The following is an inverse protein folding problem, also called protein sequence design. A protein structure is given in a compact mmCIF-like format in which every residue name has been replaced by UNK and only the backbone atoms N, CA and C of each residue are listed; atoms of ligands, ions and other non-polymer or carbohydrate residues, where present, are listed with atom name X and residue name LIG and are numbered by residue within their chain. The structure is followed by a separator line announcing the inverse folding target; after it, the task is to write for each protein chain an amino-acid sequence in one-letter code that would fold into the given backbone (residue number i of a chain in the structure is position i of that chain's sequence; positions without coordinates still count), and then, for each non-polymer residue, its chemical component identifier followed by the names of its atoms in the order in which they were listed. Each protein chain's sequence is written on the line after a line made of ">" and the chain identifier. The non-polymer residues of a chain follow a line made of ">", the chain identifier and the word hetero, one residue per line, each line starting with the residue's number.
data_IF_430791831022
#
_entry.id   IF_430791831022
#
_cell.length_a   1.000
_cell.length_b   1.000
_cell.length_c   1.000
_cell.angle_alpha   90.00
_cell.angle_beta   90.00
_cell.angle_gamma   90.00
#
_symmetry.space_group_name_H-M   'P 1'
#
loop_
_entity.id
_entity.type
_entity.pdbx_description
1 polymer ?
#
# COMPACT_ATOMS: atom_id res chain seq x y z
N UNK A 1 -29.90 50.53 56.33
CA UNK A 1 -27.99 50.03 56.17
C UNK A 1 -28.79 48.23 56.37
N UNK A 2 -29.04 48.01 57.43
CA UNK A 2 -28.77 46.27 57.57
C UNK A 2 -29.96 45.70 56.67
N UNK A 3 -30.74 46.11 55.90
CA UNK A 3 -31.97 45.09 55.05
C UNK A 3 -30.92 45.62 53.32
N UNK A 4 -30.43 46.62 53.28
CA UNK A 4 -29.37 46.51 51.93
C UNK A 4 -28.27 45.68 51.81
N UNK A 5 -27.51 45.85 53.23
CA UNK A 5 -26.56 44.74 53.01
C UNK A 5 -26.95 43.31 53.11
N UNK A 6 -28.19 42.83 53.64
CA UNK A 6 -28.51 41.53 53.38
C UNK A 6 -29.08 41.50 51.80
N UNK A 7 -29.83 42.41 51.21
CA UNK A 7 -29.97 41.79 49.77
C UNK A 7 -28.58 42.02 48.93
N UNK A 8 -27.95 42.70 49.22
CA UNK A 8 -26.04 42.70 48.50
C UNK A 8 -25.93 41.23 48.86
N UNK A 9 -25.65 41.02 50.19
CA UNK A 9 -25.30 39.40 50.31
C UNK A 9 -26.00 38.43 49.41
N UNK A 10 -27.48 38.58 49.75
CA UNK A 10 -28.00 37.56 48.85
C UNK A 10 -27.55 37.47 47.12
N UNK A 11 -27.63 38.62 46.61
CA UNK A 11 -27.47 38.71 45.38
C UNK A 11 -26.14 38.41 45.33
N UNK A 12 -24.77 37.94 46.13
CA UNK A 12 -23.84 37.92 45.95
C UNK A 12 -23.51 36.47 46.18
N UNK A 13 -24.26 35.86 46.65
CA UNK A 13 -24.67 33.72 47.07
C UNK A 13 -25.61 33.49 45.87
N UNK A 14 -26.65 34.75 45.11
CA UNK A 14 -27.00 34.21 44.12
C UNK A 14 -25.88 34.11 42.96
N UNK A 15 -25.37 35.04 42.59
CA UNK A 15 -24.26 35.29 41.86
C UNK A 15 -23.00 33.74 41.60
N UNK A 16 -22.69 33.93 43.38
CA UNK A 16 -21.83 32.54 43.49
C UNK A 16 -22.19 31.34 43.09
N UNK A 17 -23.07 30.91 43.44
CA UNK A 17 -24.19 29.73 42.59
C UNK A 17 -24.56 29.91 41.38
N UNK A 18 -24.63 30.49 40.69
CA UNK A 18 -24.71 30.79 39.03
C UNK A 18 -23.46 30.60 38.41
N UNK A 19 -22.34 31.24 38.83
CA UNK A 19 -20.93 31.29 38.38
C UNK A 19 -21.07 29.23 38.74
N UNK A 20 -21.38 29.11 40.16
CA UNK A 20 -20.45 27.41 40.20
C UNK A 20 -21.55 26.48 39.36
N UNK A 21 -22.61 26.92 38.82
CA UNK A 21 -23.56 25.84 37.98
C UNK A 21 -22.55 26.77 36.23
N UNK A 22 -22.46 27.56 36.12
CA UNK A 22 -21.91 27.65 34.72
C UNK A 22 -20.08 27.00 34.35
N UNK A 23 -19.37 27.17 35.78
CA UNK A 23 -18.15 26.14 35.29
C UNK A 23 -18.61 24.79 35.45
N UNK A 24 -19.28 24.21 36.48
CA UNK A 24 -20.15 22.96 36.37
C UNK A 24 -20.23 22.41 35.04
N UNK A 25 -21.34 23.11 34.51
CA UNK A 25 -21.60 23.01 32.81
C UNK A 25 -20.51 22.76 32.00
N UNK A 26 -19.72 24.02 32.19
CA UNK A 26 -18.31 23.71 30.98
C UNK A 26 -17.58 22.58 31.54
N UNK A 27 -17.45 21.86 32.20
CA UNK A 27 -16.75 20.82 32.59
C UNK A 27 -17.43 19.63 32.22
N UNK A 28 -19.00 19.62 32.62
CA UNK A 28 -19.47 18.27 31.98
C UNK A 28 -19.32 18.64 30.53
N UNK A 29 -19.69 19.35 29.64
CA UNK A 29 -19.40 19.54 28.31
C UNK A 29 -17.47 18.85 27.71
N UNK A 30 -16.95 18.95 28.89
CA UNK A 30 -16.11 18.59 28.19
C UNK A 30 -15.30 16.67 28.45
N UNK A 31 -16.48 16.57 29.55
CA UNK A 31 -16.80 14.75 29.54
C UNK A 31 -17.84 14.55 29.40
N UNK A 32 -18.24 15.00 28.23
CA UNK A 32 -19.83 14.13 26.92
C UNK A 32 -18.91 13.75 25.99
N UNK A 33 -19.91 13.16 25.82
CA UNK A 33 -19.37 11.90 24.22
C UNK A 33 -19.56 13.30 23.10
N UNK A 34 -18.98 13.06 21.71
CA UNK A 34 -19.19 13.49 20.74
C UNK A 34 -20.49 12.87 20.21
N UNK A 35 -20.99 14.18 19.21
CA UNK A 35 -22.37 14.10 18.75
C UNK A 35 -22.37 13.02 17.64
N UNK A 36 -21.35 12.55 17.30
CA UNK A 36 -21.09 11.51 15.83
C UNK A 36 -21.64 9.76 16.16
N UNK A 37 -22.10 9.60 14.78
CA UNK A 37 -22.69 8.15 15.37
C UNK A 37 -21.52 6.90 14.69
N UNK A 38 -20.75 8.06 13.64
CA UNK A 38 -19.84 6.73 13.16
C UNK A 38 -18.49 7.16 13.37
N UNK A 39 -17.43 6.78 12.78
CA UNK A 39 -15.78 7.36 12.72
C UNK A 39 -15.59 8.72 12.02
N UNK A 40 -15.19 9.58 12.38
CA UNK A 40 -15.62 10.75 11.58
C UNK A 40 -14.04 11.38 11.45
N UNK A 41 -13.82 11.66 10.28
CA UNK A 41 -13.01 12.16 9.55
C UNK A 41 -12.86 14.04 9.46
N UNK A 42 -11.61 14.79 10.40
CA UNK A 42 -11.63 16.04 10.70
C UNK A 42 -10.60 16.46 10.12
N UNK A 43 -11.04 17.71 9.61
CA UNK A 43 -9.55 18.36 9.25
C UNK A 43 -9.25 20.17 9.88
N UNK A 44 -8.15 19.87 10.69
CA UNK A 44 -7.96 21.65 11.27
C UNK A 44 -7.06 22.21 10.45
N UNK A 45 -7.33 23.40 9.84
CA UNK A 45 -6.72 24.06 9.27
C UNK A 45 -5.66 24.88 9.72
N UNK A 46 -4.36 25.33 9.17
CA UNK A 46 -3.15 25.94 10.13
C UNK A 46 -4.14 27.33 10.52
N UNK A 47 -4.08 28.27 11.19
CA UNK A 47 -4.43 29.43 11.92
C UNK A 47 -5.75 29.48 12.44
N UNK A 48 -6.78 28.13 12.73
CA UNK A 48 -7.79 28.29 12.87
C UNK A 48 -7.76 28.57 14.56
N UNK A 49 -8.57 29.49 14.65
CA UNK A 49 -8.49 29.90 15.88
C UNK A 49 -9.86 29.72 16.83
N UNK A 50 -9.61 29.89 18.31
CA UNK A 50 -10.93 29.19 19.21
C UNK A 50 -12.09 29.16 18.64
N UNK A 51 -12.49 30.51 18.39
CA UNK A 51 -14.01 30.44 17.73
C UNK A 51 -14.23 29.81 16.75
N UNK A 52 -13.55 29.97 15.65
CA UNK A 52 -13.57 29.08 14.31
C UNK A 52 -13.61 27.72 14.69
N UNK A 53 -12.95 26.58 15.35
CA UNK A 53 -12.64 25.53 15.78
C UNK A 53 -14.50 24.88 16.59
N UNK A 54 -14.49 26.24 17.83
CA UNK A 54 -16.10 25.67 18.17
C UNK A 54 -17.68 25.95 16.64
N UNK A 55 -17.09 26.54 15.98
CA UNK A 55 -18.40 26.72 14.90
C UNK A 55 -18.00 25.84 13.53
N UNK A 56 -16.86 25.10 13.79
CA UNK A 56 -16.65 23.98 12.39
C UNK A 56 -16.83 22.75 13.25
N UNK A 57 -16.71 22.38 14.48
CA UNK A 57 -17.44 21.61 15.37
C UNK A 57 -18.74 21.45 14.97
N UNK A 58 -19.20 22.63 15.62
CA UNK A 58 -20.47 22.89 15.31
C UNK A 58 -21.34 22.45 13.86
N UNK A 59 -21.17 22.82 13.13
CA UNK A 59 -21.61 22.70 11.58
C UNK A 59 -21.01 21.47 11.34
N UNK A 60 -19.89 20.78 11.50
CA UNK A 60 -19.93 19.04 11.34
C UNK A 60 -20.78 18.42 12.51
N UNK A 61 -21.38 18.66 13.42
CA UNK A 61 -22.14 18.29 14.19
C UNK A 61 -21.37 17.69 15.01
N UNK A 62 -20.43 17.85 15.34
CA UNK A 62 -19.41 17.28 16.48
C UNK A 62 -20.31 17.55 17.61
N UNK A 63 -20.54 18.82 17.83
CA UNK A 63 -20.83 18.87 19.23
C UNK A 63 -22.22 20.15 19.17
N UNK A 64 -23.22 20.48 20.25
CA UNK A 64 -23.92 21.53 19.89
C UNK A 64 -24.11 22.40 20.18
N UNK A 65 -23.40 22.80 21.77
CA UNK A 65 -22.54 23.93 22.21
C UNK A 65 -21.76 24.91 21.90
N UNK A 66 -21.46 25.39 20.84
CA UNK A 66 -19.86 26.08 20.46
C UNK A 66 -19.91 27.19 21.50
N UNK A 67 -20.82 27.69 22.04
CA UNK A 67 -20.62 28.98 23.16
C UNK A 67 -19.83 28.14 24.10
N UNK A 68 -20.45 27.31 24.75
CA UNK A 68 -19.87 26.69 25.95
C UNK A 68 -18.52 25.86 25.62
N UNK A 69 -18.65 25.49 24.86
CA UNK A 69 -17.26 24.96 24.09
C UNK A 69 -15.76 26.28 23.95
N UNK A 70 -16.79 27.40 23.90
CA UNK A 70 -15.48 28.35 24.02
C UNK A 70 -14.78 29.14 25.22
N UNK A 71 -16.00 29.03 26.58
CA UNK A 71 -16.02 28.87 27.96
C UNK A 71 -15.06 27.61 28.56
N UNK A 72 -15.04 26.46 27.51
CA UNK A 72 -14.12 25.81 28.55
C UNK A 72 -12.63 25.49 27.73
N UNK A 73 -12.43 26.46 26.33
CA UNK A 73 -11.04 26.32 26.61
C UNK A 73 -10.48 27.89 27.24
N UNK A 74 -11.72 28.76 27.72
CA UNK A 74 -11.02 29.56 28.79
C UNK A 74 -10.70 28.90 29.89
N UNK A 75 -11.33 28.04 30.71
CA UNK A 75 -11.65 27.79 32.06
C UNK A 75 -10.45 26.65 32.24
N UNK A 76 -10.41 25.97 31.02
CA UNK A 76 -9.33 24.77 30.69
C UNK A 76 -7.95 25.24 29.54
N UNK A 77 -7.33 26.33 30.01
CA UNK A 77 -6.18 26.59 28.55
C UNK A 77 -5.15 25.71 28.25
N UNK A 78 -5.25 24.66 29.11
CA UNK A 78 -4.36 23.39 28.71
C UNK A 78 -4.48 22.98 27.40
N UNK A 79 -6.35 23.09 27.28
CA UNK A 79 -6.91 21.83 26.06
C UNK A 79 -6.87 22.90 24.89
N UNK A 80 -6.44 24.58 24.75
CA UNK A 80 -6.56 25.27 23.45
C UNK A 80 -4.76 24.74 22.93
N UNK A 81 -4.80 24.19 23.03
CA UNK A 81 -3.20 23.73 22.51
C UNK A 81 -2.95 23.36 21.31
N UNK A 82 -4.48 23.39 20.00
CA UNK A 82 -4.48 22.10 19.11
C UNK A 82 -3.68 21.88 18.09
N UNK A 83 -3.22 22.08 17.24
CA UNK A 83 -2.36 21.51 15.98
C UNK A 83 -3.21 21.18 14.92
N UNK A 84 -2.77 22.05 13.94
CA UNK A 84 -3.81 21.84 12.48
C UNK A 84 -3.11 20.34 11.88
N UNK A 85 -4.05 19.48 11.17
CA UNK A 85 -3.91 18.00 10.63
C UNK A 85 -5.17 17.63 10.45
N UNK A 86 -5.16 16.62 10.17
CA UNK A 86 -6.64 15.57 9.69
C UNK A 86 -6.95 14.62 10.99
N UNK A 87 -7.82 14.36 11.52
CA UNK A 87 -7.62 13.61 12.35
C UNK A 87 -9.07 12.65 12.43
N UNK A 88 -9.07 11.54 13.48
CA UNK A 88 -10.25 10.73 13.33
C UNK A 88 -10.71 10.84 14.42
N UNK A 89 -11.53 11.03 14.31
CA UNK A 89 -13.07 10.52 15.83
C UNK A 89 -13.96 9.84 15.78
N UNK A 90 -13.93 9.33 16.94
CA UNK A 90 -14.86 8.05 17.30
C UNK A 90 -16.10 8.76 18.22
N UNK A 91 -17.61 7.52 18.04
CA UNK A 91 -18.40 8.02 18.68
C UNK A 91 -18.18 7.93 20.47
N UNK A 92 -17.39 7.55 20.87
CA UNK A 92 -17.17 7.01 22.05
C UNK A 92 -16.32 8.29 22.80
N UNK A 93 -15.29 8.93 22.27
CA UNK A 93 -14.74 9.76 22.37
C UNK A 93 -15.49 10.83 23.27
N UNK A 94 -14.67 11.70 24.23
CA UNK A 94 -15.10 12.74 24.91
C UNK A 94 -14.58 13.93 24.26
N UNK A 95 -15.24 15.35 24.62
CA UNK A 95 -14.55 16.51 24.05
C UNK A 95 -13.46 16.57 24.54
N UNK A 96 -13.10 16.41 25.96
CA UNK A 96 -11.51 16.62 26.41
C UNK A 96 -11.13 15.48 25.54
N UNK A 97 -10.83 14.20 25.56
CA UNK A 97 -10.14 13.30 24.84
C UNK A 97 -10.23 13.79 22.99
N UNK A 98 -10.74 14.01 22.44
CA UNK A 98 -10.75 14.68 21.31
C UNK A 98 -9.47 16.10 21.02
N UNK A 99 -10.06 17.13 21.79
CA UNK A 99 -9.08 18.26 22.15
C UNK A 99 -7.28 17.69 22.32
N UNK A 100 -7.47 16.47 23.75
CA UNK A 100 -6.23 16.46 23.46
C UNK A 100 -5.74 15.28 22.66
N UNK A 101 -5.97 14.82 21.64
CA UNK A 101 -6.27 14.17 20.43
C UNK A 101 -5.48 15.24 19.56
N UNK A 102 -5.76 16.68 19.20
CA UNK A 102 -5.89 17.90 18.64
C UNK A 102 -4.66 18.27 19.33
N UNK A 103 -4.38 18.42 20.39
CA UNK A 103 -2.82 18.43 21.30
C UNK A 103 -2.20 17.87 20.58
N UNK A 104 -1.83 16.35 20.75
CA UNK A 104 -1.01 15.42 20.75
C UNK A 104 -0.47 15.87 19.02
N UNK A 105 -1.16 15.81 18.33
CA UNK A 105 -0.57 15.87 16.78
C UNK A 105 -0.57 14.67 16.19
N UNK A 106 -1.32 14.05 16.71
CA UNK A 106 -1.79 12.40 16.11
C UNK A 106 -2.81 12.36 15.22
N UNK A 107 -1.92 12.48 13.36
CA UNK A 107 -2.94 12.45 12.62
C UNK A 107 -3.91 11.13 12.67
N UNK A 108 -4.81 11.36 11.87
CA UNK A 108 -5.52 10.06 11.23
C UNK A 108 -4.17 9.48 9.72
N UNK A 109 -4.49 7.75 10.18
CA UNK A 109 -3.60 7.18 9.41
C UNK A 109 -4.62 6.74 8.05
N UNK A 110 -3.81 6.72 7.26
CA UNK A 110 -4.92 6.13 5.54
C UNK A 110 -3.73 4.99 5.35
N UNK A 111 -4.33 3.46 5.15
CA UNK A 111 -3.73 2.44 4.06
C UNK A 111 -3.29 2.32 2.66
N UNK A 112 -2.60 2.37 2.12
CA UNK A 112 -2.51 2.66 0.61
C UNK A 112 -1.50 0.96 0.41
N UNK A 113 -2.68 0.18 -0.02
CA UNK A 113 -2.21 -1.37 -0.39
C UNK A 113 -1.21 -1.64 -1.68
N UNK A 114 -0.25 -1.75 -1.49
CA UNK A 114 0.18 -2.22 -2.83
C UNK A 114 0.82 -3.56 -2.78
N UNK A 115 0.09 -4.68 -3.21
CA UNK A 115 0.03 -5.85 -3.82
C UNK A 115 1.13 -6.75 -4.54
N UNK A 116 1.36 -7.75 -4.23
CA UNK A 116 2.65 -8.69 -5.23
C UNK A 116 1.97 -8.85 -6.77
N UNK A 117 2.53 -9.12 -7.41
CA UNK A 117 2.06 -9.55 -8.55
C UNK A 117 1.45 -8.12 -9.52
N UNK A 118 1.29 -7.13 -8.46
CA UNK A 118 1.15 -5.69 -9.57
C UNK A 118 2.06 -4.94 -10.36
N UNK A 119 1.37 -4.33 -11.17
CA UNK A 119 2.09 -3.60 -12.11
C UNK A 119 2.58 -2.55 -11.67
N UNK A 120 3.33 -1.16 -11.75
CA UNK A 120 3.49 -0.02 -11.18
C UNK A 120 2.00 0.85 -12.16
N UNK A 121 1.73 0.56 -13.17
CA UNK A 121 0.65 1.22 -13.80
C UNK A 121 -0.92 1.17 -12.61
N UNK A 122 -0.67 -0.17 -12.03
CA UNK A 122 -1.79 -0.58 -11.10
C UNK A 122 -1.59 0.45 -9.83
N UNK A 123 0.04 0.63 -9.58
CA UNK A 123 0.31 1.27 -8.42
C UNK A 123 0.01 2.90 -8.49
N UNK A 124 0.22 3.45 -9.54
CA UNK A 124 -0.14 4.48 -9.68
C UNK A 124 -1.64 4.29 -9.62
N UNK A 125 -2.74 4.09 -10.49
CA UNK A 125 -4.17 3.88 -10.53
C UNK A 125 -4.71 3.96 -9.03
N UNK A 126 -4.22 3.07 -7.82
CA UNK A 126 -4.41 3.11 -6.49
C UNK A 126 -3.71 4.12 -5.78
N UNK A 127 -2.86 4.66 -6.00
CA UNK A 127 -2.36 6.07 -5.64
C UNK A 127 -3.51 7.36 -5.85
N UNK A 128 -4.38 7.43 -7.33
CA UNK A 128 -4.67 8.47 -8.05
C UNK A 128 -5.82 8.08 -7.29
N UNK A 129 -6.56 6.94 -6.67
CA UNK A 129 -8.02 7.02 -6.15
C UNK A 129 -8.16 6.94 -4.12
N UNK A 130 -6.69 6.64 -4.16
CA UNK A 130 -6.41 6.71 -2.40
C UNK A 130 -6.97 8.33 -2.16
N UNK A 131 -7.92 7.81 -0.85
CA UNK A 131 -8.43 9.45 -0.40
C UNK A 131 -7.26 10.30 0.23
N UNK A 132 -7.21 11.55 0.54
CA UNK A 132 -6.30 12.48 1.22
C UNK A 132 -4.93 13.03 0.91
N UNK A 133 -4.42 12.15 -0.51
CA UNK A 133 -3.55 12.18 -1.05
C UNK A 133 -3.29 13.07 -2.11
N UNK A 134 -1.79 14.29 -1.98
CA UNK A 134 -1.80 15.01 -2.38
C UNK A 134 -1.25 14.76 -4.13
N UNK A 135 -1.73 14.92 -5.18
CA UNK A 135 -1.30 14.43 -6.13
C UNK A 135 -0.25 15.49 -7.01
N UNK A 136 0.92 15.34 -6.80
CA UNK A 136 2.16 15.78 -7.38
C UNK A 136 2.77 15.17 -8.86
N UNK A 137 2.26 13.91 -9.17
CA UNK A 137 2.91 13.66 -10.37
C UNK A 137 2.20 14.35 -11.33
N UNK A 138 2.66 14.76 -12.59
CA UNK A 138 1.84 15.55 -14.10
C UNK A 138 1.02 14.62 -14.79
N UNK A 139 1.33 13.15 -14.96
CA UNK A 139 1.05 12.26 -15.72
C UNK A 139 1.66 10.67 -14.78
N UNK A 140 0.64 9.49 -15.04
CA UNK A 140 1.50 8.30 -15.08
C UNK A 140 2.60 7.37 -15.93
N UNK A 141 3.40 8.51 -16.58
CA UNK A 141 4.30 8.21 -17.30
C UNK A 141 5.39 7.17 -16.78
N UNK A 142 5.93 6.29 -16.56
CA UNK A 142 7.12 5.45 -16.09
C UNK A 142 8.03 6.93 -16.09
N UNK A 143 8.24 7.30 -17.63
CA UNK A 143 9.75 8.17 -17.35
C UNK A 143 9.01 9.60 -16.63
N UNK A 144 7.69 10.11 -15.98
CA UNK A 144 7.64 11.21 -15.33
C UNK A 144 7.94 10.98 -13.63
N UNK A 145 7.27 9.40 -13.72
CA UNK A 145 6.97 8.71 -12.16
C UNK A 145 9.19 8.23 -11.89
N UNK A 146 9.86 7.80 -12.69
CA UNK A 146 11.38 7.89 -12.65
C UNK A 146 12.17 9.46 -12.33
N UNK A 147 11.28 10.27 -13.22
CA UNK A 147 12.11 11.73 -13.08
C UNK A 147 11.93 12.45 -11.23
N UNK A 148 10.77 12.48 -11.04
CA UNK A 148 10.20 12.68 -9.76
C UNK A 148 10.68 12.22 -8.48
N UNK A 149 11.32 10.54 -8.62
CA UNK A 149 11.87 9.95 -7.59
C UNK A 149 13.46 10.55 -7.97
N UNK A 150 13.94 10.98 -9.45
CA UNK A 150 15.17 11.12 -9.05
C UNK A 150 16.27 9.78 -9.45
N UNK A 151 15.83 8.63 -10.19
CA UNK A 151 16.17 7.62 -10.33
C UNK A 151 17.69 7.38 -10.86
N UNK A 152 18.46 6.95 -10.89
CA UNK A 152 20.20 6.60 -11.34
C UNK A 152 19.61 5.85 -12.80
N UNK A 153 18.99 5.15 -12.66
CA UNK A 153 18.35 4.29 -14.04
C UNK A 153 17.06 4.20 -14.00
N UNK A 154 16.48 5.20 -14.32
CA UNK A 154 14.92 5.14 -14.58
C UNK A 154 14.47 4.23 -15.49
N UNK A 155 15.05 3.03 -16.46
CA UNK A 155 14.29 2.15 -17.12
C UNK A 155 14.12 1.07 -15.94
N UNK A 156 14.84 1.08 -14.75
CA UNK A 156 14.82 -0.35 -13.81
C UNK A 156 13.30 0.11 -13.42
N UNK A 157 12.43 0.81 -13.30
CA UNK A 157 11.28 1.50 -12.75
C UNK A 157 10.07 0.13 -12.28
N UNK A 158 9.85 -0.30 -13.28
CA UNK A 158 9.09 -1.85 -13.14
C UNK A 158 9.61 -2.54 -12.33
N UNK A 159 9.14 -3.08 -11.10
CA UNK A 159 9.41 -4.29 -10.07
C UNK A 159 10.13 -3.15 -8.75
N UNK A 160 10.61 -2.24 -9.07
CA UNK A 160 11.25 -1.69 -8.04
C UNK A 160 10.21 -0.83 -6.83
N UNK A 161 9.53 -0.96 -6.39
CA UNK A 161 7.98 -0.65 -5.46
C UNK A 161 8.09 -2.16 -4.82
N UNK A 162 8.26 -1.72 -2.91
CA UNK A 162 7.92 -2.43 -2.28
C UNK A 162 6.55 -3.27 -2.03
N UNK A 163 6.38 -4.22 -2.33
CA UNK A 163 4.58 -4.11 -1.90
C UNK A 163 4.77 -4.73 -0.31
N UNK A 164 3.60 -3.56 0.13
CA UNK A 164 3.20 -3.25 1.70
C UNK A 164 2.06 -2.83 1.78
N UNK A 165 1.30 -2.90 2.94
CA UNK A 165 0.69 -1.88 3.51
C UNK A 165 1.16 -0.25 4.05
N UNK A 166 1.16 0.50 2.96
CA UNK A 166 1.64 1.94 3.73
C UNK A 166 0.77 3.07 4.16
N UNK A 167 1.03 3.35 5.27
CA UNK A 167 0.44 4.34 5.93
C UNK A 167 0.89 5.38 5.96
N UNK A 168 -0.50 6.34 5.55
CA UNK A 168 0.10 7.67 5.14
C UNK A 168 -0.66 8.70 6.31
N UNK A 169 -0.84 10.01 6.25
CA UNK A 169 -1.57 11.08 6.48
C UNK A 169 -1.53 11.75 5.37
N UNK A 170 -2.77 12.32 5.79
CA UNK A 170 -3.91 13.66 4.83
C UNK A 170 -2.59 14.68 4.23
N UNK A 171 -2.48 14.75 3.09
CA UNK A 171 -2.07 15.72 2.18
C UNK A 171 -0.28 14.85 1.99
N UNK A 172 0.23 14.11 2.11
CA UNK A 172 1.37 13.09 2.08
C UNK A 172 1.20 12.82 0.18
N UNK A 173 2.22 13.67 -0.21
CA UNK A 173 1.88 13.07 -1.63
C UNK A 173 2.43 11.78 -1.75
N UNK A 174 1.93 11.25 -3.65
CA UNK A 174 2.16 10.72 -3.98
C UNK A 174 3.60 10.05 -4.36
N UNK A 175 4.40 11.15 -4.75
CA UNK A 175 5.94 10.94 -5.03
C UNK A 175 6.46 10.56 -3.86
N UNK A 176 6.36 10.97 -3.10
CA UNK A 176 6.63 10.86 -1.54
C UNK A 176 6.76 9.27 -0.72
N UNK A 177 5.27 8.81 -1.12
CA UNK A 177 4.85 7.04 -0.94
C UNK A 177 6.09 6.40 -2.06
N UNK A 178 5.42 6.56 -3.16
CA UNK A 178 6.61 5.57 -3.71
C UNK A 178 8.26 5.81 -3.79
N UNK A 179 8.38 7.36 -3.29
CA UNK A 179 9.90 7.75 -2.66
C UNK A 179 10.37 5.89 -1.56
N UNK A 180 9.32 6.54 -0.55
CA UNK A 180 9.06 5.09 0.49
C UNK A 180 9.23 3.63 -0.24
N UNK A 181 8.64 3.44 -0.48
CA UNK A 181 8.35 1.67 -1.35
C UNK A 181 10.02 1.17 -2.57
N UNK A 182 10.16 2.41 -3.04
CA UNK A 182 11.02 2.57 -4.02
C UNK A 182 12.36 2.18 -2.75
N UNK A 183 12.44 2.96 -1.66
CA UNK A 183 14.21 2.94 -1.08
C UNK A 183 13.92 1.48 0.10
N UNK A 184 12.36 0.75 0.44
CA UNK A 184 12.51 -0.35 0.71
C UNK A 184 12.70 -1.44 0.05
N UNK A 185 12.34 -1.17 -1.31
CA UNK A 185 12.76 -2.58 -2.44
C UNK A 185 14.09 -1.94 -2.64
N UNK A 186 14.71 -0.66 -2.45
CA UNK A 186 15.75 -1.36 -3.30
C UNK A 186 16.99 -1.53 -2.43
N UNK A 187 16.95 -1.52 -0.42
CA UNK A 187 17.25 -2.19 0.48
C UNK A 187 16.91 -3.84 0.82
N UNK A 188 16.24 -4.26 0.30
CA UNK A 188 16.00 -5.85 0.00
C UNK A 188 16.32 -6.21 -0.92
N UNK A 189 16.62 -5.64 -2.38
CA UNK A 189 17.15 -5.96 -3.57
C UNK A 189 18.52 -6.33 -3.31
N UNK A 190 19.31 -5.10 -2.47
CA UNK A 190 21.15 -5.10 -2.01
C UNK A 190 21.33 -6.37 -0.84
N UNK A 191 20.12 -6.33 -0.23
CA UNK A 191 20.33 -7.61 0.59
C UNK A 191 20.43 -9.04 -0.26
N UNK A 192 19.41 -9.26 -1.06
CA UNK A 192 19.29 -10.82 -1.99
C UNK A 192 20.60 -10.66 -2.60
N UNK A 193 21.45 -9.58 -3.21
CA UNK A 193 22.26 -9.49 -4.45
C UNK A 193 23.58 -10.05 -3.11
N UNK A 194 23.48 -9.45 -2.92
CA UNK A 194 24.56 -9.85 -1.48
C UNK A 194 24.84 -10.92 -1.28
N UNK A 195 23.80 -11.55 -0.32
CA UNK A 195 23.33 -12.44 -0.02
C UNK A 195 23.54 -13.97 -1.17
N UNK A 196 22.82 -13.74 -1.91
CA UNK A 196 22.62 -14.73 -3.53
C UNK A 196 23.80 -16.06 -3.66
N UNK A 197 23.00 -17.13 -4.15
CA UNK A 197 23.62 -17.84 -4.30
C UNK A 197 25.22 -17.88 -5.38
N UNK A 198 26.02 -18.64 -4.96
CA UNK A 198 27.20 -18.27 -6.30
C UNK A 198 27.05 -18.98 -7.66
N UNK A 199 27.10 -18.11 -8.62
CA UNK A 199 27.16 -19.06 -10.17
C UNK A 199 25.68 -18.56 -10.77
N UNK A 200 24.73 -17.43 -10.26
CA UNK A 200 23.86 -17.19 -10.98
C UNK A 200 24.00 -16.62 -12.11
N UNK A 201 23.26 -16.74 -13.11
CA UNK A 201 23.60 -15.93 -14.23
C UNK A 201 23.47 -14.65 -14.44
N UNK A 202 23.11 -14.08 -13.53
CA UNK A 202 22.48 -11.99 -13.66
C UNK A 202 23.52 -11.85 -13.82
N UNK A 203 23.53 -10.75 -14.51
CA UNK A 203 24.69 -9.30 -14.99
C UNK A 203 24.77 -8.33 -13.60
N UNK A 204 23.52 -8.14 -13.28
CA UNK A 204 22.95 -7.01 -12.33
C UNK A 204 21.94 -6.97 -11.84
N UNK A 205 21.47 -6.16 -10.59
CA UNK A 205 20.66 -6.38 -9.42
C UNK A 205 18.96 -5.98 -10.31
N UNK A 206 19.33 -5.72 -11.51
CA UNK A 206 17.80 -5.15 -12.29
C UNK A 206 17.38 -7.24 -12.84
N UNK A 207 18.72 -7.91 -13.43
CA UNK A 207 18.27 -9.48 -13.90
C UNK A 207 17.41 -9.81 -12.60
N UNK A 208 18.30 -9.74 -11.49
CA UNK A 208 17.64 -10.67 -10.08
C UNK A 208 16.25 -10.18 -9.87
N UNK A 209 15.56 -8.81 -10.07
CA UNK A 209 14.11 -8.04 -9.91
C UNK A 209 13.59 -8.90 -11.11
N UNK A 210 13.94 -8.71 -12.30
CA UNK A 210 13.26 -9.21 -13.14
C UNK A 210 13.12 -10.58 -12.74
N UNK A 211 13.98 -11.75 -12.69
CA UNK A 211 13.80 -12.60 -12.48
C UNK A 211 12.35 -13.03 -10.99
N UNK A 212 12.63 -12.58 -10.09
CA UNK A 212 11.76 -12.75 -9.35
C UNK A 212 10.48 -12.22 -9.74
N UNK A 213 10.39 -11.27 -10.65
CA UNK A 213 8.81 -10.76 -11.02
C UNK A 213 8.36 -11.72 -12.13
N UNK A 214 9.16 -12.84 -12.77
CA UNK A 214 8.52 -13.62 -13.58
C UNK A 214 8.17 -14.91 -12.53
N UNK A 215 8.91 -15.35 -11.48
CA UNK A 215 8.58 -15.87 -10.23
C UNK A 215 7.14 -15.92 -9.93
N UNK A 216 6.94 -15.06 -9.27
CA UNK A 216 6.47 -14.09 -8.92
C UNK A 216 4.73 -14.48 -9.82
N UNK A 217 4.63 -14.27 -10.69
CA UNK A 217 3.42 -14.61 -11.61
C UNK A 217 3.22 -15.87 -12.23
N UNK A 218 4.20 -16.93 -11.95
CA UNK A 218 4.59 -18.05 -12.59
C UNK A 218 3.45 -18.94 -11.45
N UNK A 219 3.72 -18.66 -10.23
CA UNK A 219 3.47 -19.89 -8.97
C UNK A 219 2.77 -18.90 -7.57
N UNK A 220 1.85 -18.92 -7.48
CA UNK A 220 0.70 -18.45 -6.36
C UNK A 220 1.25 -19.94 -5.46
N UNK A 221 2.07 -20.98 -5.24
CA UNK A 221 2.17 -21.87 -4.27
C UNK A 221 4.03 -21.60 -3.85
N UNK A 222 3.84 -21.35 -2.43
CA UNK A 222 5.19 -20.60 -1.37
C UNK A 222 6.13 -21.78 -1.99
N UNK A 223 6.13 -23.21 -1.73
CA UNK A 223 6.86 -24.17 -1.54
C UNK A 223 7.37 -24.73 -2.87
N UNK A 224 6.92 -24.11 -4.29
CA UNK A 224 7.47 -24.08 -5.37
C UNK A 224 8.52 -23.28 -5.87
N UNK A 225 8.40 -22.22 -5.78
CA UNK A 225 9.04 -20.42 -6.04
C UNK A 225 10.58 -20.84 -6.07
N UNK A 226 11.40 -21.49 -5.12
CA UNK A 226 12.58 -22.31 -5.48
C UNK A 226 12.91 -23.05 -6.75
N UNK A 227 11.97 -24.05 -6.63
CA UNK A 227 11.75 -24.73 -7.83
C UNK A 227 11.41 -24.51 -9.53
N UNK A 228 10.34 -23.52 -8.91
CA UNK A 228 10.41 -22.67 -10.38
C UNK A 228 11.83 -21.84 -10.61
N UNK A 229 12.04 -21.29 -9.49
CA UNK A 229 13.49 -20.41 -9.79
C UNK A 229 14.43 -21.58 -11.04
N UNK A 230 14.60 -22.56 -9.84
CA UNK A 230 15.52 -23.39 -10.24
C UNK A 230 15.28 -23.28 -12.15
N UNK A 231 14.33 -23.84 -12.55
CA UNK A 231 14.02 -24.32 -13.87
C UNK A 231 14.70 -23.22 -14.48
N UNK A 232 14.15 -21.73 -14.41
CA UNK A 232 14.57 -20.75 -14.98
C UNK A 232 16.01 -20.42 -15.47
N UNK A 233 16.61 -20.57 -14.35
CA UNK A 233 18.18 -20.37 -13.72
C UNK A 233 18.62 -21.46 -14.73
N UNK A 234 18.54 -22.88 -14.72
CA UNK A 234 19.04 -24.34 -15.73
C UNK A 234 19.07 -23.63 -17.22
N UNK A 235 17.74 -23.19 -17.46
CA UNK A 235 17.58 -22.77 -18.74
C UNK A 235 18.32 -21.42 -19.14
N UNK A 236 18.85 -20.69 -18.45
CA UNK A 236 19.62 -19.33 -18.79
C UNK A 236 21.15 -19.93 -18.98
N UNK A 237 21.33 -21.17 -18.21
CA UNK A 237 22.48 -21.62 -18.31
C UNK A 237 23.23 -22.47 -19.44
N UNK A 238 21.94 -22.49 -20.04
CA UNK A 238 22.01 -23.61 -21.23
C UNK A 238 21.46 -23.06 -22.37
N UNK A 239 21.37 -21.37 -21.67
CA UNK A 239 20.81 -20.93 -23.55
C UNK A 239 19.52 -21.34 -24.09
N UNK A 240 18.97 -22.08 -23.10
CA UNK A 240 17.22 -22.18 -23.39
C UNK A 240 16.20 -20.99 -23.29
N UNK A 241 15.48 -20.72 -24.28
CA UNK A 241 14.58 -19.87 -24.12
C UNK A 241 13.74 -19.73 -22.86
N UNK A 242 13.25 -18.98 -22.16
CA UNK A 242 12.45 -18.78 -20.36
C UNK A 242 11.10 -19.39 -21.08
N UNK A 243 9.89 -18.88 -21.83
CA UNK A 243 8.76 -19.18 -22.76
C UNK A 243 8.18 -19.65 -21.56
N UNK A 244 7.65 -18.47 -20.69
CA UNK A 244 6.92 -18.02 -19.93
C UNK A 244 5.75 -16.98 -20.22
N UNK A 245 4.56 -17.37 -20.17
CA UNK A 245 3.38 -16.74 -21.05
C UNK A 245 2.78 -15.40 -20.20
N UNK A 246 3.35 -14.82 -19.10
CA UNK A 246 3.51 -13.92 -18.18
C UNK A 246 3.73 -12.68 -19.01
N UNK A 247 5.55 -12.90 -19.24
CA UNK A 247 5.74 -11.75 -19.97
C UNK A 247 5.40 -11.80 -21.48
N UNK A 248 4.88 -12.55 -22.46
CA UNK A 248 4.59 -12.20 -23.56
C UNK A 248 2.85 -11.05 -23.08
N UNK A 249 2.06 -11.73 -22.08
CA UNK A 249 1.21 -10.79 -21.18
C UNK A 249 1.62 -9.40 -20.84
N UNK A 250 2.67 -9.43 -20.67
CA UNK A 250 3.06 -7.57 -20.03
C UNK A 250 4.03 -7.37 -21.41
N UNK A 251 4.13 -7.96 -22.29
CA UNK A 251 4.66 -7.11 -23.34
C UNK A 251 3.73 -6.77 -24.59
N UNK A 252 2.20 -7.73 -24.60
CA UNK A 252 1.41 -7.05 -25.33
C UNK A 252 1.01 -5.81 -24.28
N UNK A 253 0.85 -5.48 -23.42
CA UNK A 253 0.04 -4.34 -22.19
C UNK A 253 -1.23 -4.33 -23.02
N UNK A 254 -2.10 -3.06 -22.96
CA UNK A 254 -3.32 -2.89 -23.07
C UNK A 254 -4.25 -3.78 -24.03
N UNK A 255 -3.27 -4.91 -25.23
CA UNK A 255 -3.71 -5.25 -25.97
C UNK A 255 -4.04 -6.88 -25.59
N UNK A 256 -3.81 -7.18 -24.10
CA UNK A 256 -4.12 -8.25 -23.55
C UNK A 256 -5.33 -8.19 -22.89
N UNK A 257 -6.35 -9.08 -23.66
CA UNK A 257 -7.67 -9.62 -23.24
C UNK A 257 -8.42 -10.36 -22.58
N UNK A 258 -7.39 -11.13 -21.80
CA UNK A 258 -7.79 -12.23 -20.87
C UNK A 258 -7.80 -13.49 -21.20
N UNK A 259 -7.27 -13.65 -23.06
CA UNK A 259 -6.56 -14.84 -23.23
C UNK A 259 -5.08 -14.86 -24.14
N UNK A 260 -4.26 -15.94 -24.09
CA UNK A 260 -3.66 -15.65 -25.05
C UNK A 260 -3.61 -16.80 -26.63
N UNK A 261 -3.56 -16.32 -27.39
CA UNK A 261 -3.36 -17.08 -29.09
C UNK A 261 -1.76 -17.56 -29.42
N UNK A 262 -1.38 -18.24 -30.13
CA UNK A 262 -0.67 -18.96 -30.71
C UNK A 262 -0.07 -17.63 -31.69
N UNK A 263 -0.61 -17.06 -31.82
CA UNK A 263 0.29 -15.90 -33.10
C UNK A 263 0.51 -14.78 -31.73
N UNK A 264 -0.26 -14.66 -30.58
CA UNK A 264 0.47 -13.63 -29.65
C UNK A 264 2.07 -14.07 -28.91
N UNK A 265 2.27 -15.46 -29.12
CA UNK A 265 3.60 -16.36 -28.40
C UNK A 265 4.40 -16.10 -29.77
N UNK A 266 4.10 -16.04 -30.90
CA UNK A 266 4.90 -16.32 -32.16
C UNK A 266 4.51 -14.58 -32.14
N UNK A 267 4.64 -13.90 -31.73
CA UNK A 267 4.77 -12.18 -32.31
C UNK A 267 5.72 -11.60 -31.58
N UNK A 268 7.16 -11.38 -31.73
CA UNK A 268 8.23 -10.69 -31.13
C UNK A 268 8.19 -9.35 -30.64
N UNK A 269 8.28 -9.72 -29.04
CA UNK A 269 8.19 -7.81 -28.28
C UNK A 269 9.58 -8.42 -27.66
N UNK A 270 9.96 -6.85 -27.09
CA UNK A 270 11.38 -7.17 -26.04
C UNK A 270 11.09 -7.90 -25.12
N UNK A 271 9.99 -7.99 -24.67
CA UNK A 271 9.38 -9.19 -23.11
C UNK A 271 8.99 -10.76 -23.51
N UNK A 272 8.72 -10.90 -24.89
CA UNK A 272 8.23 -12.05 -25.21
C UNK A 272 9.11 -13.42 -25.27
N UNK A 273 9.64 -13.93 -24.29
CA UNK A 273 10.52 -14.86 -24.04
C UNK A 273 10.16 -16.48 -24.67
N UNK A 274 9.44 -16.28 -25.77
CA UNK A 274 9.00 -17.42 -26.51
C UNK A 274 10.08 -16.99 -28.03
N UNK A 275 10.00 -15.87 -28.29
CA UNK A 275 10.81 -15.23 -29.29
C UNK A 275 12.44 -14.97 -28.58
N UNK A 276 12.65 -14.09 -27.72
CA UNK A 276 13.86 -14.11 -27.26
C UNK A 276 14.41 -14.77 -26.47
N UNK A 277 16.27 -14.70 -26.13
CA UNK A 277 17.03 -15.71 -25.80
C UNK A 277 17.20 -14.94 -24.34
N UNK A 278 17.08 -15.53 -22.91
CA UNK A 278 17.79 -14.70 -21.94
C UNK A 278 16.72 -14.51 -21.00
N UNK A 279 16.76 -13.37 -20.07
CA UNK A 279 15.87 -12.58 -19.87
C UNK A 279 15.67 -11.25 -20.60
N UNK A 280 13.83 -10.89 -19.98
CA UNK A 280 13.06 -9.76 -20.81
C UNK A 280 14.29 -8.50 -20.30
N UNK A 281 14.06 -7.44 -20.87
CA UNK A 281 14.87 -5.91 -20.91
C UNK A 281 13.99 -5.44 -19.04
N UNK A 282 13.38 -6.18 -18.58
CA UNK A 282 13.06 -5.52 -16.85
C UNK A 282 11.66 -6.15 -16.52
N UNK A 283 11.67 -5.82 -15.11
CA UNK A 283 10.59 -7.19 -14.68
C UNK A 283 8.92 -6.47 -15.40
N UNK A 284 8.43 -7.46 -14.97
CA UNK A 284 6.97 -7.14 -15.54
C UNK A 284 5.89 -7.90 -14.48
N UNK A 285 6.22 -7.26 -13.42
CA UNK A 285 5.35 -6.82 -12.01
C UNK A 285 6.54 -6.88 -10.56
N UNK A 286 5.71 -6.15 -9.92
CA UNK A 286 6.79 -6.00 -8.56
C UNK A 286 6.41 -7.31 -7.49
N UNK A 287 7.83 -7.94 -7.49
CA UNK A 287 7.90 -9.39 -6.34
C UNK A 287 7.85 -9.13 -5.46
N UNK A 288 7.30 -10.40 -4.46
CA UNK A 288 6.94 -9.93 -3.16
C UNK A 288 8.43 -10.61 -3.03
N UNK A 289 8.96 -10.66 -1.40
CA UNK A 289 9.86 -11.06 -0.94
C UNK A 289 10.62 -12.58 -0.74
N UNK A 290 9.05 -13.74 -1.02
CA UNK A 290 9.74 -14.59 -1.38
C UNK A 290 9.80 -15.22 -2.89
N UNK A 291 9.74 -14.43 -3.43
CA UNK A 291 10.09 -14.46 -4.61
C UNK A 291 11.35 -13.70 -5.15
N UNK A 292 11.72 -12.80 -4.50
CA UNK A 292 13.09 -12.17 -4.33
C UNK A 292 13.84 -13.56 -4.04
N UNK A 293 13.56 -14.03 -2.76
CA UNK A 293 14.58 -14.96 -2.15
C UNK A 293 14.88 -16.15 -3.03
N UNK A 294 13.67 -16.79 -3.77
CA UNK A 294 13.69 -17.59 -4.32
C UNK A 294 14.39 -17.63 -5.88
N UNK A 295 14.95 -16.28 -6.32
CA UNK A 295 15.64 -15.97 -7.17
C UNK A 295 17.04 -15.63 -7.27
N UNK A 296 17.23 -15.58 -5.81
CA UNK A 296 18.63 -15.45 -5.14
C UNK A 296 18.64 -16.75 -4.63
N UNK A 297 18.20 -17.35 -4.57
CA UNK A 297 18.16 -18.99 -3.58
C UNK A 297 17.32 -19.87 -4.31
N UNK A 298 17.62 -20.20 -5.66
CA UNK A 298 17.08 -21.57 -6.41
C UNK A 298 17.39 -22.51 -6.03
N UNK A 299 16.36 -23.21 -5.94
CA UNK A 299 16.89 -25.16 -5.72
C UNK A 299 17.89 -25.34 -6.52
N UNK A 300 18.66 -26.28 -6.30
CA UNK A 300 19.43 -27.14 -6.80
C UNK A 300 18.57 -28.60 -7.34
N UNK A 301 18.62 -28.32 -8.36
CA UNK A 301 17.59 -29.66 -8.83
C UNK A 301 17.88 -29.39 -10.83
N UNK A 302 17.91 -30.63 -11.32
CA UNK A 302 18.32 -31.23 -12.51
C UNK A 302 17.18 -30.67 -13.53
N UNK A 303 15.89 -29.71 -13.02
CA UNK A 303 14.62 -29.55 -13.80
C UNK A 303 14.89 -28.78 -15.05
N UNK A 304 14.02 -28.53 -16.05
CA UNK A 304 14.01 -27.56 -17.19
C UNK A 304 12.90 -27.39 -17.82
N UNK A 305 11.52 -28.37 -17.33
CA UNK A 305 10.27 -27.87 -17.50
C UNK A 305 9.20 -28.35 -16.33
N UNK A 306 8.40 -27.33 -16.18
CA UNK A 306 7.17 -27.52 -15.59
C UNK A 306 5.76 -27.46 -15.82
N UNK A 307 4.71 -27.90 -15.63
CA UNK A 307 3.33 -28.21 -15.76
C UNK A 307 2.86 -28.35 -14.63
N UNK A 308 1.18 -27.44 -14.67
CA UNK A 308 0.07 -27.66 -13.49
C UNK A 308 0.08 -29.09 -13.41
N UNK A 309 -0.33 -29.40 -12.34
CA UNK A 309 -0.77 -30.81 -12.07
C UNK A 309 -2.15 -31.02 -11.79
N UNK A 310 -3.00 -30.63 -12.14
CA UNK A 310 -4.63 -30.23 -11.69
C UNK A 310 -5.13 -30.30 -10.27
N UNK A 311 -4.00 -30.44 -9.39
CA UNK A 311 -4.63 -30.14 -7.84
C UNK A 311 -4.13 -28.72 -7.25
N UNK A 312 -3.57 -27.89 -7.80
CA UNK A 312 -2.97 -26.72 -7.08
C UNK A 312 -1.52 -26.74 -7.31
N UNK A 313 -0.51 -27.54 -7.43
CA UNK A 313 0.85 -27.70 -8.12
C UNK A 313 1.39 -27.56 -9.48
N UNK A 314 2.38 -27.97 -9.30
CA UNK A 314 3.28 -28.48 -10.81
C UNK A 314 3.99 -29.75 -10.70
N UNK A 315 4.03 -30.52 -11.74
CA UNK A 315 4.85 -31.45 -12.06
C UNK A 315 6.07 -30.99 -12.76
N UNK A 316 7.46 -31.14 -11.85
CA UNK A 316 8.84 -30.89 -12.54
C UNK A 316 9.68 -31.89 -13.52
N UNK A 317 10.12 -31.83 -14.78
CA UNK A 317 10.48 -32.32 -15.27
C UNK A 317 12.00 -32.00 -16.15
N UNK A 318 13.00 -32.58 -16.31
CA UNK A 318 14.27 -32.88 -16.43
C UNK A 318 14.30 -33.04 -18.04
N UNK A 319 13.51 -33.26 -18.40
CA UNK A 319 13.34 -33.22 -20.62
C UNK A 319 12.11 -33.57 -21.10
N UNK A 320 12.20 -33.04 -22.02
CA UNK A 320 10.69 -32.97 -22.98
C UNK A 320 9.94 -33.58 -23.24
N UNK A 321 10.39 -35.44 -22.76
CA UNK A 321 9.74 -36.52 -23.28
C UNK A 321 8.68 -36.81 -22.34
N UNK A 322 9.81 -36.42 -20.81
CA UNK A 322 9.02 -36.62 -19.28
C UNK A 322 7.66 -35.12 -19.33
N UNK A 323 8.16 -33.98 -19.86
CA UNK A 323 7.30 -33.36 -19.68
C UNK A 323 5.63 -32.63 -20.48
N UNK A 324 5.89 -33.45 -21.78
CA UNK A 324 5.09 -34.19 -22.64
C UNK A 324 3.89 -35.07 -21.94
N UNK A 325 3.98 -36.04 -21.41
CA UNK A 325 3.87 -36.94 -20.59
C UNK A 325 3.14 -36.51 -19.26
N UNK A 326 3.73 -35.12 -18.72
CA UNK A 326 3.23 -34.53 -17.52
C UNK A 326 1.94 -33.99 -17.89
N UNK A 327 1.78 -33.26 -19.18
CA UNK A 327 0.88 -32.25 -20.05
C UNK A 327 -0.45 -33.34 -20.23
N UNK A 328 0.11 -34.80 -20.42
CA UNK A 328 -1.15 -35.65 -21.06
C UNK A 328 -1.80 -35.75 -19.59
N UNK A 329 -1.20 -35.94 -18.76
CA UNK A 329 -1.55 -36.51 -17.81
C UNK A 329 -2.43 -35.49 -16.62
N UNK A 330 -2.18 -33.84 -17.28
CA UNK A 330 -2.83 -32.50 -16.56
C UNK A 330 -4.05 -32.58 -17.55
N UNK A 331 -4.33 -33.05 -18.75
CA UNK A 331 -5.29 -32.65 -19.53
C UNK A 331 -5.84 -33.83 -19.17
N UNK A 332 -6.07 -35.04 -19.06
CA UNK A 332 -6.83 -36.29 -18.20
C UNK A 332 -7.36 -35.67 -16.96
N UNK A 333 -6.78 -35.16 -16.37
CA UNK A 333 -7.44 -34.30 -14.98
C UNK A 333 -8.44 -33.55 -15.17
N UNK A 334 -7.64 -32.58 -16.31
CA UNK A 334 -8.92 -31.38 -16.09
C UNK A 334 -10.17 -31.64 -17.08
N UNK A 335 -9.71 -32.50 -17.68
CA UNK A 335 -11.39 -33.68 -18.74
C UNK A 335 -12.02 -34.41 -17.44
N UNK A 336 -11.14 -35.22 -16.56
CA UNK A 336 -12.73 -35.62 -15.74
C UNK A 336 -13.27 -34.84 -14.35
N UNK A 337 -12.47 -33.03 -14.36
CA UNK A 337 -13.02 -32.19 -13.31
C UNK A 337 -14.54 -31.34 -14.37
N UNK A 338 -13.95 -31.47 -15.60
CA UNK A 338 -15.15 -30.56 -16.33
C UNK A 338 -16.19 -31.72 -16.89
N UNK A 339 -16.09 -32.76 -16.62
CA UNK A 339 -17.30 -33.85 -16.69
C UNK A 339 -18.52 -34.17 -14.84
N UNK A 340 -17.84 -33.74 -13.99
CA UNK A 340 -18.46 -33.36 -12.47
C UNK A 340 -19.13 -32.20 -12.64
#
# INVERSE_FOLDING_TARGET
>A
MKKVLLIILLLLVVLGIAAGVGVWKVRHLADSKLLIKEETIFTLKPGTGRLALGEQLYADKIINRPRVFQWLLRIEPDLSHYKAGTYRFTPQMTVREMLKLLESGKEAQFPLRLVEGMRLSDYLKQLREAPYIKHTLSDDKYATVAQALELENPEWIEGWFWPDTWMYTANTTDVALLKRAHKKMVKAVDSAWEGRADGLPYKDKNQLVTMASIIEKETAVASERDQVASVFINRLRIGMRLQTDPTVIYGMGERYNGKLSRADLETPTAYNTYTITGLPPGAIATPGADSLKAAAHPAKTPYLYFVADGKGGHTFNTNLASHNKSVQDYLKVLKEKNAQ
#
